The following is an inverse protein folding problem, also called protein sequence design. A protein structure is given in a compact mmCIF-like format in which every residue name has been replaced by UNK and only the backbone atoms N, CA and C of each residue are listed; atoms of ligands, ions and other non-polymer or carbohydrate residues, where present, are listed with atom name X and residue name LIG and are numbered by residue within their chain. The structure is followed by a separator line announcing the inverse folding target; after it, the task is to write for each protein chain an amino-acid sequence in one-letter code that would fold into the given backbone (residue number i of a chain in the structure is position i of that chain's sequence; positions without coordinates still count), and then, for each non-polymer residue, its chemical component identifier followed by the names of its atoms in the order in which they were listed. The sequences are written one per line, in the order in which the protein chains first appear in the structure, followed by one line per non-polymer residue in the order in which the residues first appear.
data_IF_577976873208
#
_entry.id   IF_577976873208
#
_cell.length_a   1.000
_cell.length_b   1.000
_cell.length_c   1.000
_cell.angle_alpha   90.00
_cell.angle_beta   90.00
_cell.angle_gamma   90.00
#
_symmetry.space_group_name_H-M   'P 1'
#
loop_
_entity.id
_entity.type
_entity.pdbx_description
1 polymer ?
#
# COMPACT_ATOMS: atom_id res chain seq x y z
N UNK A 1 -0.31 -12.33 -1.69
CA UNK A 1 -0.77 -11.42 -0.40
C UNK A 1 -1.40 -9.53 -0.64
N UNK A 2 -0.99 -9.10 -1.81
CA UNK A 2 -1.62 -7.63 -2.32
C UNK A 2 -3.09 -8.22 -2.44
N UNK A 3 -3.62 -9.69 -3.07
CA UNK A 3 -5.20 -10.13 -3.33
C UNK A 3 -5.70 -10.24 -2.20
N UNK A 4 -5.19 -11.39 -1.10
CA UNK A 4 -6.06 -11.11 0.41
C UNK A 4 -6.29 -9.92 0.90
N UNK A 5 -5.19 -9.13 1.16
CA UNK A 5 -5.33 -7.67 1.83
C UNK A 5 -6.80 -7.47 1.16
N UNK A 6 -7.31 -7.25 -0.64
CA UNK A 6 -7.99 -6.50 -1.04
C UNK A 6 -9.33 -7.65 -0.68
N UNK A 7 -8.86 -8.53 -0.77
CA UNK A 7 -10.32 -9.51 -0.82
C UNK A 7 -10.92 -9.34 1.33
N UNK A 8 -9.77 -9.11 1.68
CA UNK A 8 -10.10 -9.30 3.30
C UNK A 8 -10.99 -8.25 3.77
N UNK A 9 -10.10 -6.75 3.24
CA UNK A 9 -10.59 -5.64 3.14
C UNK A 9 -12.04 -5.59 2.43
N UNK A 10 -12.09 -5.73 1.69
CA UNK A 10 -13.33 -6.02 0.61
C UNK A 10 -14.80 -6.54 1.66
N UNK A 11 -14.43 -7.86 2.33
CA UNK A 11 -15.45 -8.11 3.31
C UNK A 11 -15.21 -7.52 4.18
N UNK A 12 -14.29 -7.08 5.19
CA UNK A 12 -14.60 -6.29 6.20
C UNK A 12 -15.40 -4.92 6.10
N UNK A 13 -14.96 -4.35 4.49
CA UNK A 13 -15.88 -2.90 4.71
C UNK A 13 -17.65 -3.46 4.60
N UNK A 14 -17.76 -4.24 3.13
CA UNK A 14 -19.12 -4.96 3.25
C UNK A 14 -19.78 -5.32 4.61
N UNK A 15 -19.18 -5.75 5.95
CA UNK A 15 -19.40 -5.98 6.91
C UNK A 15 -19.88 -4.82 8.17
N UNK A 16 -18.77 -3.84 7.90
CA UNK A 16 -18.73 -2.40 8.21
C UNK A 16 -19.98 -1.69 7.87
N UNK A 17 -20.77 -2.10 6.28
CA UNK A 17 -21.43 -1.32 5.57
C UNK A 17 -23.13 -1.69 6.58
N UNK A 18 -22.92 -2.77 6.36
CA UNK A 18 -24.31 -4.04 6.72
C UNK A 18 -24.59 -3.04 8.03
N UNK A 19 -23.56 -3.37 8.80
CA UNK A 19 -23.92 -3.23 10.52
C UNK A 19 -24.09 -1.48 10.82
N UNK A 20 -23.69 -0.67 10.20
CA UNK A 20 -23.50 1.00 10.09
C UNK A 20 -25.40 1.16 9.91
N UNK A 21 -25.57 0.28 8.46
CA UNK A 21 -27.00 0.24 7.87
C UNK A 21 -27.51 -0.05 8.41
N UNK A 22 -27.31 -0.96 9.45
CA UNK A 22 -28.66 -2.16 10.17
C UNK A 22 -29.36 -2.64 9.38
N UNK A 23 -28.92 -3.27 8.07
CA UNK A 23 -29.33 -3.92 6.82
C UNK A 23 -28.79 -5.21 7.29
N UNK A 24 -29.75 -6.55 6.52
CA UNK A 24 -29.22 -7.84 6.67
C UNK A 24 -28.43 -8.51 5.73
N UNK A 25 -28.35 -7.77 4.56
CA UNK A 25 -28.19 -8.10 2.93
C UNK A 25 -27.21 -6.79 2.36
N UNK A 26 -25.93 -7.20 1.71
CA UNK A 26 -25.28 -5.51 0.90
C UNK A 26 -26.08 -4.97 -0.25
N UNK A 27 -27.12 -5.96 -0.64
CA UNK A 27 -28.28 -5.75 -1.74
C UNK A 27 -29.48 -4.37 -0.80
N UNK A 28 -29.49 -4.25 0.12
CA UNK A 28 -30.22 -3.87 0.56
C UNK A 28 -29.90 -1.96 0.85
N UNK A 29 -28.59 -2.11 0.99
CA UNK A 29 -28.00 -1.04 0.90
C UNK A 29 -28.08 -0.39 -0.65
N UNK A 30 -28.28 -0.44 -1.74
CA UNK A 30 -28.46 -0.02 -3.25
C UNK A 30 -29.49 0.24 -3.58
N UNK A 31 -30.70 0.11 -1.90
CA UNK A 31 -31.84 1.14 -1.89
C UNK A 31 -32.00 2.52 -1.22
N UNK A 32 -30.94 2.58 -0.54
CA UNK A 32 -30.36 3.59 -0.18
C UNK A 32 -29.85 4.94 -0.59
N UNK A 33 -30.52 6.58 -1.02
CA UNK A 33 -30.12 7.08 -1.47
C UNK A 33 -28.45 7.59 -1.49
N UNK A 34 -27.95 8.38 -2.48
CA UNK A 34 -26.22 8.77 -2.60
C UNK A 34 -26.41 9.54 -1.09
N UNK A 35 -27.01 10.34 -0.58
CA UNK A 35 -26.94 11.00 0.51
C UNK A 35 -26.83 10.43 1.76
N UNK A 36 -27.74 9.37 1.69
CA UNK A 36 -27.48 8.23 2.79
C UNK A 36 -26.50 7.36 3.28
N UNK A 37 -26.11 6.78 2.00
CA UNK A 37 -24.73 6.13 2.06
C UNK A 37 -23.73 7.24 2.05
N UNK A 38 -23.60 8.42 1.94
CA UNK A 38 -22.45 9.34 2.31
C UNK A 38 -22.58 9.73 3.86
N UNK A 39 -23.97 9.87 4.17
CA UNK A 39 -23.52 9.64 6.08
C UNK A 39 -22.64 8.74 6.55
N UNK A 40 -23.72 7.25 6.34
CA UNK A 40 -23.01 6.00 6.20
C UNK A 40 -21.71 6.09 6.25
N UNK A 41 -20.90 6.76 5.58
CA UNK A 41 -19.62 6.51 4.93
C UNK A 41 -18.93 7.04 5.86
N UNK A 42 -19.53 8.62 6.55
CA UNK A 42 -18.90 9.05 7.38
C UNK A 42 -18.80 8.55 8.73
N UNK A 43 -19.97 7.51 9.10
CA UNK A 43 -20.15 6.69 10.25
C UNK A 43 -19.30 5.72 10.80
N UNK A 44 -18.94 5.13 9.21
CA UNK A 44 -18.04 3.73 9.10
C UNK A 44 -16.59 4.59 9.43
N UNK A 45 -15.97 5.65 9.21
CA UNK A 45 -14.96 6.31 8.86
C UNK A 45 -14.84 6.90 10.73
N UNK A 46 -15.65 7.58 11.01
CA UNK A 46 -15.92 7.94 12.48
C UNK A 46 -15.90 6.76 13.61
N UNK A 47 -16.01 5.29 13.63
CA UNK A 47 -16.22 4.67 14.09
C UNK A 47 -15.89 3.58 14.06
N UNK A 48 -15.36 2.76 12.63
CA UNK A 48 -14.44 1.91 12.62
C UNK A 48 -13.51 1.99 11.54
N UNK A 49 -12.87 3.16 11.48
CA UNK A 49 -11.72 3.60 10.35
C UNK A 49 -10.62 4.72 10.86
N UNK A 50 -10.74 5.12 12.15
CA UNK A 50 -9.90 6.04 12.36
C UNK A 50 -9.55 6.11 13.88
N UNK A 51 -8.08 6.91 13.33
CA UNK A 51 -7.48 6.97 15.12
C UNK A 51 -8.32 7.41 16.49
N UNK A 52 -9.42 8.59 16.21
CA UNK A 52 -10.27 8.98 17.12
C UNK A 52 -11.39 7.60 17.54
N UNK A 53 -11.18 6.96 16.53
CA UNK A 53 -12.61 5.52 17.31
C UNK A 53 -11.55 4.49 18.45
N UNK A 54 -10.24 4.38 17.86
CA UNK A 54 -9.48 3.96 18.49
C UNK A 54 -9.18 4.19 20.08
N UNK A 55 -8.59 5.30 19.87
CA UNK A 55 -8.48 6.66 21.14
C UNK A 55 -9.89 6.50 22.06
N UNK A 56 -10.66 6.28 21.24
CA UNK A 56 -12.27 6.58 22.30
C UNK A 56 -12.02 5.06 23.36
N UNK A 57 -11.76 3.67 22.53
CA UNK A 57 -11.83 2.64 23.25
C UNK A 57 -10.86 2.61 24.28
N UNK A 58 -9.90 2.80 23.68
CA UNK A 58 -8.25 3.30 24.85
C UNK A 58 -8.56 4.00 26.25
N UNK A 59 -9.73 5.20 26.27
CA UNK A 59 -9.94 6.04 26.99
C UNK A 59 -10.73 5.67 27.88
N UNK A 60 -11.18 3.80 27.69
CA UNK A 60 -12.41 3.40 28.30
C UNK A 60 -10.94 2.55 29.37
N UNK A 61 -11.91 2.49 31.23
CA UNK A 61 -11.50 1.95 31.52
C UNK A 61 -11.04 0.02 31.27
N UNK A 62 -9.57 -0.32 31.69
CA UNK A 62 -9.00 -1.43 30.47
C UNK A 62 -10.37 -2.96 30.76
N UNK A 63 -11.23 -2.82 32.09
CA UNK A 63 -12.56 -4.19 31.84
C UNK A 63 -13.26 -3.42 31.04
N UNK A 64 -13.43 -2.23 30.71
CA UNK A 64 -14.40 -2.33 29.69
C UNK A 64 -13.90 -2.02 28.00
N UNK A 65 -12.89 -1.92 27.99
CA UNK A 65 -12.25 -1.46 26.65
C UNK A 65 -12.49 -2.94 25.77
N UNK A 66 -13.16 -3.02 24.39
CA UNK A 66 -13.28 -3.97 23.27
C UNK A 66 -12.37 -4.03 22.68
N UNK A 67 -11.02 -4.84 22.81
CA UNK A 67 -10.08 -5.41 22.06
C UNK A 67 -9.97 -5.88 20.80
N UNK A 68 -11.25 -6.52 20.74
CA UNK A 68 -11.27 -7.32 19.25
C UNK A 68 -11.68 -6.21 18.21
N UNK A 69 -12.70 -5.07 18.70
CA UNK A 69 -13.06 -3.95 17.88
C UNK A 69 -12.31 -2.95 17.47
N UNK A 70 -11.12 -2.41 18.97
CA UNK A 70 -10.03 -1.86 18.64
C UNK A 70 -8.95 -2.92 17.62
N UNK A 71 -8.88 -3.75 17.36
CA UNK A 71 -7.72 -3.80 16.43
C UNK A 71 -8.66 -4.24 15.20
N UNK A 72 -9.80 -4.46 15.13
CA UNK A 72 -10.35 -4.69 14.06
C UNK A 72 -10.37 -3.09 12.87
N UNK A 73 -10.99 -2.05 13.83
CA UNK A 73 -10.69 -0.44 13.44
C UNK A 73 -8.68 -0.27 13.26
N UNK A 74 -7.96 -0.68 14.03
CA UNK A 74 -6.83 -0.47 13.43
C UNK A 74 -6.67 -1.05 12.42
N UNK A 75 -6.37 -2.45 11.88
CA UNK A 75 -6.76 -2.94 10.27
C UNK A 75 -7.93 -2.01 9.63
N UNK A 76 -8.52 -1.44 9.57
CA UNK A 76 -9.71 -0.95 9.04
C UNK A 76 -9.12 0.77 8.39
N UNK A 77 -8.47 1.30 9.41
CA UNK A 77 -7.47 2.47 9.66
C UNK A 77 -6.35 2.11 8.59
N UNK A 78 -5.58 1.05 9.10
CA UNK A 78 -4.39 0.87 8.29
C UNK A 78 -4.55 0.52 6.90
N UNK A 79 -5.41 -0.28 6.33
CA UNK A 79 -5.57 -0.93 4.99
C UNK A 79 -5.92 0.29 4.36
N UNK A 80 -6.98 1.10 4.79
CA UNK A 80 -7.38 2.75 4.08
C UNK A 80 -6.18 2.95 3.23
N UNK A 81 -5.37 3.09 4.12
CA UNK A 81 -4.12 3.96 3.44
C UNK A 81 -2.91 2.78 2.91
N UNK A 82 -3.17 1.72 2.73
CA UNK A 82 -2.56 0.98 1.84
C UNK A 82 -3.67 0.73 0.68
N UNK A 83 -4.46 0.58 0.37
CA UNK A 83 -5.75 0.61 -0.86
C UNK A 83 -5.33 2.08 -1.52
N UNK A 84 -5.87 3.54 -0.79
CA UNK A 84 -5.33 4.41 -1.10
C UNK A 84 -3.76 4.46 -1.85
N UNK A 85 -3.02 4.06 -1.48
CA UNK A 85 -1.77 4.50 -2.26
C UNK A 85 -1.53 3.29 -3.27
N UNK A 86 -2.12 2.31 -3.70
CA UNK A 86 -2.35 1.50 -4.54
C UNK A 86 -2.95 2.12 -5.94
N UNK A 87 -4.14 2.45 -5.44
CA UNK A 87 -4.93 2.86 -6.02
C UNK A 87 -4.26 4.58 -6.93
N UNK A 88 -3.72 5.10 -6.09
CA UNK A 88 -3.00 6.26 -6.52
C UNK A 88 -1.87 5.90 -7.56
N UNK A 89 -0.90 4.71 -7.44
CA UNK A 89 0.03 4.11 -8.11
C UNK A 89 -0.64 3.95 -9.60
N UNK A 90 -1.69 3.75 -9.18
CA UNK A 90 -2.12 2.65 -10.32
C UNK A 90 -3.03 3.67 -11.36
N UNK A 91 -3.22 4.31 -11.06
CA UNK A 91 -3.94 6.00 -11.69
C UNK A 91 -2.68 7.11 -12.24
N UNK A 92 -1.88 6.80 -11.40
CA UNK A 92 -0.63 7.91 -11.41
C UNK A 92 -1.03 9.14 -10.89
N UNK A 93 -1.54 9.34 -9.19
CA UNK A 93 -1.57 10.20 -8.76
C UNK A 93 -0.54 10.42 -7.82
N UNK A 94 0.70 11.15 -8.15
CA UNK A 94 1.78 11.04 -7.31
C UNK A 94 1.46 12.08 -6.43
N UNK A 95 0.64 13.27 -6.41
CA UNK A 95 0.20 13.88 -4.81
C UNK A 95 -0.81 13.30 -3.96
N UNK A 96 -1.69 12.30 -4.30
CA UNK A 96 -2.23 11.31 -3.03
C UNK A 96 -0.95 10.20 -2.46
N UNK A 97 0.04 10.09 -3.38
CA UNK A 97 1.10 8.78 -2.80
C UNK A 97 2.21 10.14 -2.03
N UNK A 98 2.35 11.38 -2.26
CA UNK A 98 3.24 12.10 -1.48
C UNK A 98 2.53 12.30 -0.13
N UNK A 99 0.93 12.68 -0.41
CA UNK A 99 0.36 13.00 0.83
C UNK A 99 0.76 11.84 2.25
N UNK A 100 0.70 10.39 1.90
CA UNK A 100 0.59 9.28 2.34
C UNK A 100 2.27 9.28 3.58
N UNK A 101 3.19 9.60 2.51
CA UNK A 101 4.86 9.24 3.23
C UNK A 101 4.86 9.93 4.90
N UNK A 102 4.24 10.92 5.36
CA UNK A 102 4.46 11.01 6.79
C UNK A 102 3.42 9.61 7.10
N UNK A 103 2.45 8.97 6.93
CA UNK A 103 1.71 7.64 7.08
C UNK A 103 2.58 6.57 7.45
N UNK A 104 3.71 6.39 6.03
CA UNK A 104 4.59 5.27 5.78
C UNK A 104 5.77 5.40 6.56
N UNK A 105 5.85 6.67 6.32
CA UNK A 105 7.28 6.94 7.77
C UNK A 105 6.58 6.47 9.15
N UNK A 106 5.64 6.57 9.91
CA UNK A 106 5.27 6.29 11.01
C UNK A 106 5.56 4.25 10.99
N UNK A 107 4.83 3.76 9.67
CA UNK A 107 4.51 2.36 9.27
C UNK A 107 5.98 1.81 9.95
N UNK A 108 6.86 2.37 8.99
CA UNK A 108 7.70 1.44 8.38
C UNK A 108 8.89 1.71 10.15
N UNK A 109 8.67 2.76 10.44
CA UNK A 109 9.78 3.70 12.01
C UNK A 109 9.04 2.35 12.85
N UNK A 110 7.32 1.79 13.39
CA UNK A 110 7.18 0.76 14.01
C UNK A 110 7.22 -0.29 14.06
N UNK A 111 7.44 -0.84 12.25
CA UNK A 111 7.48 -2.21 12.17
C UNK A 111 8.99 -2.40 12.16
N UNK A 112 9.59 -1.99 12.75
CA UNK A 112 11.04 -1.87 12.71
C UNK A 112 12.17 -2.25 11.47
N UNK A 113 11.16 -0.94 9.99
CA UNK A 113 11.61 -1.36 8.98
C UNK A 113 12.99 0.41 8.85
N UNK A 114 13.82 0.16 9.38
CA UNK A 114 14.55 1.54 9.89
C UNK A 114 15.21 1.99 8.45
N UNK A 115 15.82 1.16 7.35
CA UNK A 115 16.14 2.00 5.70
C UNK A 115 14.88 2.63 5.12
N UNK A 116 13.60 2.15 5.19
CA UNK A 116 12.62 2.14 4.34
C UNK A 116 12.14 3.93 5.54
N UNK A 117 12.41 3.74 6.36
CA UNK A 117 12.46 5.20 7.72
C UNK A 117 13.09 5.96 7.48
N UNK A 118 14.21 5.71 7.01
CA UNK A 118 15.23 7.02 6.44
C UNK A 118 14.95 7.29 5.25
N UNK A 119 14.42 6.45 4.81
CA UNK A 119 13.80 6.99 3.04
C UNK A 119 13.00 7.67 2.88
N UNK A 120 12.38 7.78 4.07
CA UNK A 120 10.82 8.71 4.15
C UNK A 120 11.08 9.40 4.58
N UNK A 121 12.17 9.91 5.66
CA UNK A 121 12.98 10.89 6.21
C UNK A 121 13.46 12.20 5.21
N UNK A 122 14.46 10.65 4.11
CA UNK A 122 15.17 11.69 2.93
C UNK A 122 14.17 12.23 2.55
N UNK A 123 12.95 11.71 1.88
CA UNK A 123 11.62 12.49 1.53
C UNK A 123 11.33 13.15 1.24
N UNK A 124 10.84 13.13 2.60
CA UNK A 124 10.30 14.35 3.40
C UNK A 124 11.15 15.21 3.42
N UNK A 125 12.38 15.62 3.82
CA UNK A 125 12.88 16.49 3.66
C UNK A 125 13.37 17.00 2.17
N UNK A 126 13.97 16.15 1.73
CA UNK A 126 14.05 16.59 0.06
C UNK A 126 12.52 17.91 -0.55
N UNK A 127 11.55 16.80 -0.45
CA UNK A 127 10.43 17.80 -1.05
C UNK A 127 10.06 19.24 0.15
N UNK A 128 9.97 18.41 1.02
CA UNK A 128 9.66 19.94 1.90
C UNK A 128 10.17 21.19 2.63
N UNK A 129 11.76 21.04 2.64
CA UNK A 129 12.72 21.75 2.82
C UNK A 129 13.92 22.31 2.09
N UNK A 130 14.74 21.34 1.21
CA UNK A 130 15.48 21.29 0.69
C UNK A 130 15.75 21.80 -0.65
N UNK A 131 14.96 20.92 -1.53
CA UNK A 131 14.96 20.68 -2.96
C UNK A 131 14.39 21.70 -3.78
N UNK A 132 15.24 22.68 -4.46
CA UNK A 132 14.61 23.74 -5.47
C UNK A 132 13.28 22.93 -6.18
N UNK A 133 11.79 24.29 -6.47
CA UNK A 133 10.96 23.60 -7.17
C UNK A 133 10.84 22.62 -8.58
N UNK A 134 12.05 23.04 -8.70
CA UNK A 134 12.30 22.73 -10.33
C UNK A 134 12.45 20.82 -10.23
N UNK A 135 13.61 20.87 -9.09
CA UNK A 135 13.63 19.42 -8.91
C UNK A 135 12.55 18.67 -8.55
N UNK A 136 11.90 19.21 -7.52
CA UNK A 136 10.45 18.76 -6.82
C UNK A 136 9.19 18.14 -8.06
N UNK A 137 9.46 18.95 -9.18
CA UNK A 137 8.43 18.74 -10.23
C UNK A 137 9.06 17.34 -11.09
N UNK A 138 10.94 18.18 -11.33
CA UNK A 138 11.03 16.68 -11.98
C UNK A 138 10.96 15.14 -11.47
N UNK A 139 11.34 15.07 -9.51
CA UNK A 139 11.25 13.98 -9.12
C UNK A 139 9.22 13.28 -9.20
N UNK A 140 8.68 14.28 -9.23
CA UNK A 140 7.37 13.84 -8.96
C UNK A 140 6.76 13.49 -10.37
N UNK A 141 6.85 13.98 -11.40
CA UNK A 141 6.61 13.95 -12.66
C UNK A 141 7.41 12.64 -13.68
N UNK A 142 8.44 12.37 -13.11
CA UNK A 142 9.46 11.27 -14.25
C UNK A 142 9.97 10.30 -12.75
N UNK A 143 10.39 10.11 -11.92
CA UNK A 143 11.14 9.74 -11.11
C UNK A 143 10.03 8.49 -10.05
N UNK A 144 9.02 8.45 -9.74
CA UNK A 144 8.28 7.69 -9.24
C UNK A 144 7.30 6.56 -9.76
N UNK A 145 6.70 6.79 -10.55
CA UNK A 145 5.88 6.21 -11.93
C UNK A 145 6.58 6.46 -13.01
N UNK A 146 5.75 5.13 -13.98
CA UNK A 146 5.98 5.12 -15.24
C UNK A 146 5.07 4.90 -15.51
N UNK A 147 4.80 4.62 -16.97
CA UNK A 147 3.76 3.82 -18.03
C UNK A 147 4.09 3.42 -19.15
N UNK A 148 4.02 2.40 -19.05
CA UNK A 148 4.31 1.69 -20.83
C UNK A 148 2.98 1.29 -21.48
N UNK A 149 2.41 1.60 -21.01
CA UNK A 149 0.85 1.23 -21.77
C UNK A 149 0.29 2.70 -22.78
N UNK A 150 0.20 3.73 -22.03
CA UNK A 150 -0.86 4.90 -22.02
C UNK A 150 -1.76 4.71 -21.40
N UNK A 151 -2.25 3.58 -20.68
CA UNK A 151 -3.34 3.64 -20.15
C UNK A 151 -3.81 4.22 -18.42
N UNK A 152 -4.82 4.96 -18.58
CA UNK A 152 -4.86 5.86 -16.72
C UNK A 152 -4.83 5.33 -16.00
N UNK A 153 -5.07 3.51 -15.81
CA UNK A 153 -4.49 2.19 -14.71
C UNK A 153 -3.41 1.57 -15.01
N UNK A 154 -2.44 2.33 -16.36
CA UNK A 154 -1.43 1.30 -16.24
C UNK A 154 0.22 1.76 -15.58
N UNK A 155 -0.17 2.77 -14.91
CA UNK A 155 1.16 3.23 -13.94
C UNK A 155 1.22 2.10 -13.47
N UNK A 156 3.15 1.96 -12.83
CA UNK A 156 3.57 1.29 -11.81
C UNK A 156 4.84 1.87 -11.42
N UNK A 157 5.37 1.45 -10.44
CA UNK A 157 6.63 2.37 -9.42
C UNK A 157 8.12 1.92 -10.75
N UNK A 158 8.64 2.88 -10.60
CA UNK A 158 9.38 2.93 -11.52
C UNK A 158 10.71 1.91 -11.27
N UNK A 159 10.84 1.99 -10.21
CA UNK A 159 12.12 0.38 -9.58
C UNK A 159 11.38 -0.61 -10.04
N UNK A 160 9.83 -1.34 -9.94
CA UNK A 160 9.59 -2.11 -10.41
C UNK A 160 9.39 -2.72 -12.10
N UNK A 161 9.25 -1.38 -12.34
CA UNK A 161 9.66 -1.38 -14.19
C UNK A 161 10.82 -1.61 -14.30
N UNK A 162 11.76 -1.41 -13.91
CA UNK A 162 13.43 -1.54 -13.92
C UNK A 162 13.76 -2.96 -13.81
N UNK A 163 13.54 -3.54 -12.61
CA UNK A 163 13.14 -4.72 -12.15
C UNK A 163 12.60 -5.97 -12.88
N UNK A 164 11.63 -5.33 -13.58
CA UNK A 164 10.81 -5.99 -14.86
C UNK A 164 12.33 -6.05 -15.88
N UNK A 165 12.53 -4.60 -16.22
CA UNK A 165 13.66 -4.48 -17.27
C UNK A 165 14.75 -5.47 -17.81
N UNK A 166 14.84 -5.64 -15.67
CA UNK A 166 16.67 -6.40 -15.78
C UNK A 166 15.95 -7.73 -15.60
N UNK A 167 14.62 -8.56 -15.51
CA UNK A 167 14.25 -9.97 -16.11
C UNK A 167 14.13 -9.57 -16.84
N UNK A 168 13.57 -8.99 -18.10
CA UNK A 168 13.71 -9.19 -19.40
C UNK A 168 15.20 -9.28 -20.38
N UNK A 169 15.80 -8.76 -19.63
CA UNK A 169 17.55 -8.68 -19.88
C UNK A 169 18.19 -9.87 -19.78
N UNK A 170 18.05 -9.90 -18.62
CA UNK A 170 19.02 -11.52 -17.91
C UNK A 170 18.33 -12.67 -17.99
N UNK A 171 16.15 -12.84 -18.38
CA UNK A 171 16.12 -14.01 -17.95
C UNK A 171 15.00 -13.86 -19.77
N UNK A 172 14.35 -13.00 -19.78
CA UNK A 172 13.51 -13.77 -21.07
C UNK A 172 13.95 -13.76 -22.11
N UNK A 173 14.92 -12.63 -22.37
CA UNK A 173 15.31 -12.50 -24.23
C UNK A 173 17.14 -12.65 -24.17
N UNK A 174 17.36 -13.19 -23.22
CA UNK A 174 18.94 -13.98 -23.34
C UNK A 174 18.82 -14.84 -24.53
N UNK A 175 20.22 -14.27 -25.35
CA UNK A 175 20.36 -15.53 -26.75
C UNK A 175 21.48 -15.83 -25.92
N UNK A 176 22.45 -15.73 -25.11
CA UNK A 176 23.97 -16.16 -24.72
C UNK A 176 23.88 -16.77 -23.07
N UNK A 177 23.07 -17.09 -22.77
CA UNK A 177 22.85 -17.85 -21.37
C UNK A 177 23.67 -17.03 -20.44
N UNK A 178 24.46 -17.76 -19.31
CA UNK A 178 24.88 -17.26 -18.21
C UNK A 178 26.18 -16.24 -18.68
N UNK A 179 27.00 -16.07 -19.95
CA UNK A 179 27.94 -16.32 -20.12
C UNK A 179 27.87 -14.65 -21.16
N UNK A 180 26.39 -13.95 -21.03
CA UNK A 180 26.57 -12.72 -21.85
C UNK A 180 27.68 -11.51 -21.56
N UNK A 181 28.21 -10.92 -23.04
CA UNK A 181 29.27 -9.64 -22.21
C UNK A 181 27.95 -8.45 -21.89
N UNK A 182 28.98 -7.33 -21.07
CA UNK A 182 28.21 -6.27 -21.07
C UNK A 182 28.37 -5.71 -22.71
N UNK A 183 28.80 -5.55 -23.80
CA UNK A 183 28.73 -5.31 -25.28
C UNK A 183 27.23 -5.93 -25.91
N UNK A 184 26.99 -6.98 -25.65
CA UNK A 184 25.90 -8.07 -26.14
C UNK A 184 24.66 -7.20 -25.37
N UNK A 185 24.50 -7.69 -23.94
CA UNK A 185 23.76 -6.49 -23.41
C UNK A 185 23.27 -5.24 -23.73
N UNK A 186 24.39 -4.26 -24.19
CA UNK A 186 23.88 -3.44 -24.68
C UNK A 186 23.53 -3.19 -26.12
N UNK A 187 24.17 -4.15 -27.29
CA UNK A 187 23.32 -4.42 -28.50
C UNK A 187 22.07 -4.48 -28.23
N UNK A 188 21.67 -5.72 -27.50
CA UNK A 188 20.09 -6.19 -27.50
C UNK A 188 19.23 -5.41 -26.41
N UNK A 189 19.97 -4.62 -25.59
CA UNK A 189 18.68 -3.85 -24.44
C UNK A 189 17.43 -3.56 -25.27
N UNK A 190 17.88 -2.18 -26.19
CA UNK A 190 17.25 -1.59 -27.49
C UNK A 190 16.22 -1.86 -27.74
N UNK A 191 16.10 -3.07 -28.49
CA UNK A 191 15.64 -4.70 -28.88
C UNK A 191 14.39 -5.07 -28.21
N UNK A 192 14.47 -5.18 -26.82
CA UNK A 192 13.69 -5.89 -26.04
C UNK A 192 12.10 -4.73 -26.17
N UNK A 193 12.12 -3.72 -25.78
CA UNK A 193 10.54 -3.17 -26.75
C UNK A 193 9.81 -4.06 -27.48
N UNK A 194 10.57 -3.95 -28.80
CA UNK A 194 10.39 -4.54 -29.96
C UNK A 194 9.98 -6.15 -29.54
N UNK A 195 10.65 -6.70 -29.35
CA UNK A 195 10.49 -8.59 -28.80
C UNK A 195 9.28 -8.19 -28.08
N UNK A 196 9.42 -7.55 -26.81
CA UNK A 196 8.04 -7.74 -26.25
C UNK A 196 6.93 -7.69 -26.80
N UNK A 197 6.68 -6.38 -27.98
CA UNK A 197 5.62 -6.12 -28.48
C UNK A 197 5.52 -7.37 -29.70
N UNK A 198 6.07 -8.36 -29.90
CA UNK A 198 6.07 -9.33 -30.99
C UNK A 198 5.49 -10.14 -30.08
N UNK A 199 6.09 -10.72 -28.85
CA UNK A 199 5.67 -12.16 -28.17
C UNK A 199 4.25 -11.89 -27.66
N UNK A 200 3.92 -10.61 -27.15
CA UNK A 200 2.68 -10.04 -26.88
C UNK A 200 1.60 -10.40 -28.16
N UNK A 201 2.21 -9.93 -29.66
CA UNK A 201 1.50 -10.15 -30.92
C UNK A 201 0.82 -11.56 -30.88
N UNK A 202 2.02 -12.38 -31.14
CA UNK A 202 1.83 -14.20 -31.44
C UNK A 202 1.05 -14.29 -30.53
N UNK A 203 1.17 -14.19 -29.34
CA UNK A 203 0.28 -14.71 -27.35
C UNK A 203 -1.01 -14.41 -28.00
N UNK A 204 -1.76 -13.41 -29.20
CA UNK A 204 -2.88 -12.69 -28.99
C UNK A 204 -3.44 -13.56 -30.33
N UNK A 205 -2.06 -13.59 -31.35
CA UNK A 205 -2.58 -14.16 -32.45
C UNK A 205 -3.22 -15.68 -32.61
N UNK A 206 -1.94 -16.22 -31.65
CA UNK A 206 -2.69 -17.64 -31.63
C UNK A 206 -3.00 -17.74 -30.65
N UNK A 207 -3.24 -17.25 -29.51
CA UNK A 207 -4.82 -17.67 -28.84
C UNK A 207 -3.70 -18.61 -27.56
N UNK A 208 -2.10 -18.65 -27.55
CA UNK A 208 -1.67 -19.79 -26.46
C UNK A 208 -1.84 -19.73 -25.23
N UNK A 209 -2.03 -18.35 -24.65
CA UNK A 209 -2.76 -18.12 -23.34
C UNK A 209 -3.95 -18.90 -23.31
N UNK A 210 -4.13 -19.88 -22.99
CA UNK A 210 -5.39 -20.88 -22.41
C UNK A 210 -5.08 -20.56 -21.03
N UNK A 211 -3.83 -20.47 -20.47
CA UNK A 211 -4.27 -19.79 -18.77
C UNK A 211 -3.94 -18.00 -19.31
N UNK A 212 -4.96 -17.50 -19.09
CA UNK A 212 -4.57 -15.88 -19.43
C UNK A 212 -3.56 -15.30 -18.45
N UNK A 213 -2.69 -14.15 -18.84
CA UNK A 213 -1.41 -13.66 -18.04
C UNK A 213 -2.19 -13.05 -16.51
N UNK A 214 -3.79 -13.26 -16.63
CA UNK A 214 -4.64 -12.44 -15.64
C UNK A 214 -4.78 -14.29 -14.84
N UNK A 215 -4.26 -13.99 -13.87
CA UNK A 215 -4.65 -15.69 -12.97
C UNK A 215 -6.18 -15.39 -13.27
N UNK A 216 -6.93 -17.15 -13.60
CA UNK A 216 -8.25 -16.97 -13.66
C UNK A 216 -8.77 -16.44 -12.28
N UNK A 217 -10.12 -15.24 -12.16
CA UNK A 217 -10.44 -14.72 -11.32
C UNK A 217 -11.36 -16.14 -10.65
N UNK A 218 -11.07 -16.19 -9.61
CA UNK A 218 -11.47 -17.57 -8.41
C UNK A 218 -13.12 -16.80 -8.25
N UNK A 219 -13.78 -17.29 -7.32
CA UNK A 219 -15.02 -16.51 -7.27
C UNK A 219 -14.38 -15.75 -5.79
N UNK A 220 -14.20 -15.01 -6.44
CA UNK A 220 -13.74 -13.60 -5.31
C UNK A 220 -14.66 -13.26 -4.18
N UNK A 221 -16.39 -13.31 -4.94
CA UNK A 221 -17.79 -12.97 -4.87
C UNK A 221 -17.74 -13.84 -3.48
N UNK A 222 -17.30 -14.96 -3.53
CA UNK A 222 -18.40 -16.20 -2.50
C UNK A 222 -17.11 -16.31 -1.22
N UNK A 223 -15.68 -15.92 -1.80
CA UNK A 223 -15.07 -15.77 -0.61
C UNK A 223 -15.31 -14.70 0.35
N UNK A 224 -15.33 -13.41 -0.13
CA UNK A 224 -15.84 -11.87 0.37
C UNK A 224 -16.93 -12.28 0.40
N UNK A 225 -18.14 -12.88 0.66
CA UNK A 225 -19.32 -13.11 0.72
C UNK A 225 -19.32 -14.55 2.29
N UNK A 226 -18.02 -15.23 1.95
CA UNK A 226 -18.31 -15.58 3.39
C UNK A 226 -17.48 -15.39 4.63
N UNK A 227 -16.56 -14.44 4.08
CA UNK A 227 -15.63 -13.35 5.32
C UNK A 227 -16.66 -12.72 5.42
N UNK A 228 -17.85 -12.11 4.81
CA UNK A 228 -18.57 -10.88 5.48
C UNK A 228 -19.71 -11.86 6.24
N UNK A 229 -20.11 -12.89 5.93
CA UNK A 229 -21.01 -13.60 6.80
C UNK A 229 -20.83 -13.96 7.96
N UNK A 230 -19.28 -14.23 7.99
CA UNK A 230 -18.52 -14.56 8.79
C UNK A 230 -18.49 -13.39 10.29
N UNK A 231 -18.05 -12.23 9.78
CA UNK A 231 -17.50 -11.13 10.18
C UNK A 231 -18.52 -10.88 10.53
N UNK A 232 -20.52 -10.87 10.18
CA UNK A 232 -21.19 -10.21 10.74
C UNK A 232 -21.76 -11.30 11.68
N UNK A 233 -21.72 -12.77 11.84
CA UNK A 233 -22.13 -13.77 12.86
C UNK A 233 -21.08 -13.05 14.06
N UNK A 234 -20.03 -12.77 13.84
CA UNK A 234 -18.81 -12.50 15.30
C UNK A 234 -19.41 -11.29 15.39
N UNK A 235 -20.06 -10.21 15.15
CA UNK A 235 -20.00 -8.89 15.84
C UNK A 235 -19.06 -8.60 15.94
N UNK A 236 -18.05 -8.65 15.05
CA UNK A 236 -16.92 -8.09 15.20
C UNK A 236 -16.78 -6.47 15.26
N UNK A 237 -17.69 -5.61 14.28
CA UNK A 237 -17.69 -4.50 14.27
C UNK A 237 -18.77 -4.09 15.40
N UNK A 238 -19.14 -4.66 16.05
CA UNK A 238 -20.06 -4.03 17.55
C UNK A 238 -19.58 -3.67 18.85
N UNK A 239 -19.71 -3.03 19.44
CA UNK A 239 -18.89 -2.79 20.51
C UNK A 239 -19.63 -3.76 21.61
N UNK A 240 -18.51 -4.20 22.68
CA UNK A 240 -19.01 -5.39 23.47
C UNK A 240 -18.02 -4.87 24.33
N UNK A 241 -18.88 -4.53 25.64
CA UNK A 241 -17.48 -3.64 26.77
C UNK A 241 -17.03 -5.22 27.48
N UNK A 242 -15.34 -4.71 27.54
CA UNK A 242 -14.58 -6.00 28.37
C UNK A 242 -14.50 -7.22 27.19
N UNK A 243 -14.56 -7.03 25.62
CA UNK A 243 -14.34 -8.23 25.25
C UNK A 243 -12.74 -8.09 24.82
N UNK A 244 -11.69 -9.06 25.37
CA UNK A 244 -10.50 -9.62 25.39
C UNK A 244 -9.97 -10.31 24.36
N UNK A 245 -8.72 -10.06 23.45
CA UNK A 245 -8.09 -11.45 22.64
C UNK A 245 -7.26 -11.76 23.90
N UNK A 246 -7.45 -13.37 24.11
CA UNK A 246 -6.77 -14.32 25.12
C UNK A 246 -5.74 -14.68 24.52
N UNK A 247 -4.90 -14.81 23.31
CA UNK A 247 -3.61 -15.43 22.84
C UNK A 247 -3.39 -14.49 22.52
N UNK A 248 -1.59 -13.99 23.34
CA UNK A 248 -0.88 -12.83 22.77
C UNK A 248 -0.23 -13.19 21.59
N UNK A 249 -0.41 -14.48 20.64
CA UNK A 249 0.28 -14.10 19.14
C UNK A 249 -0.82 -13.55 18.34
N UNK A 250 -2.46 -13.57 18.74
CA UNK A 250 -3.59 -12.88 18.27
C UNK A 250 -4.08 -11.45 18.02
N UNK A 251 -2.98 -10.57 19.39
CA UNK A 251 -2.49 -9.14 19.36
C UNK A 251 -1.94 -8.40 18.16
N UNK A 252 -2.42 -7.63 17.34
CA UNK A 252 -1.79 -6.62 16.37
C UNK A 252 -1.30 -5.53 17.10
N UNK A 253 0.23 -5.47 16.96
CA UNK A 253 0.88 -4.39 17.61
C UNK A 253 0.22 -2.96 16.91
N UNK A 254 0.38 -2.36 17.07
CA UNK A 254 -0.09 -0.67 17.09
C UNK A 254 0.93 -0.14 16.32
N UNK A 255 1.60 -0.24 15.30
CA UNK A 255 2.96 -0.41 14.35
C UNK A 255 3.19 1.35 14.56
N UNK A 256 1.82 2.28 14.29
CA UNK A 256 1.46 3.77 13.49
C UNK A 256 1.97 4.25 14.95
N UNK A 257 1.22 4.04 16.46
CA UNK A 257 1.31 5.00 17.30
C UNK A 257 3.13 4.21 18.08
N UNK A 258 3.73 2.63 17.87
CA UNK A 258 4.50 2.82 17.94
C UNK A 258 5.81 3.32 16.92
N UNK A 259 5.66 3.75 15.85
CA UNK A 259 6.25 4.38 14.91
C UNK A 259 6.68 6.18 15.72
N UNK A 260 5.72 6.66 15.43
CA UNK A 260 5.51 7.97 16.48
C UNK A 260 6.50 7.72 17.47
N UNK A 261 6.04 6.96 18.74
CA UNK A 261 7.59 6.81 19.83
C UNK A 261 8.61 6.36 19.21
N UNK A 262 8.92 5.50 18.49
CA UNK A 262 10.17 5.33 18.19
C UNK A 262 10.89 6.35 17.54
N UNK A 263 10.32 6.94 16.48
CA UNK A 263 10.69 8.68 15.76
C UNK A 263 11.45 9.11 17.26
N UNK A 264 10.71 9.77 18.14
CA UNK A 264 11.55 10.35 19.08
C UNK A 264 11.97 9.76 20.59
N UNK A 265 11.29 8.61 20.47
CA UNK A 265 12.60 8.19 22.16
C UNK A 265 14.40 7.24 21.32
N UNK A 266 13.65 6.80 20.13
CA UNK A 266 15.37 6.17 19.40
C UNK A 266 16.17 7.55 18.90
N UNK A 267 15.89 8.43 19.17
CA UNK A 267 16.41 9.80 18.72
C UNK A 267 17.30 9.26 17.21
N UNK A 268 15.74 8.58 16.28
CA UNK A 268 16.12 8.02 14.99
C UNK A 268 16.81 9.85 13.92
N UNK A 269 15.01 10.67 13.95
CA UNK A 269 15.54 11.86 13.95
C UNK A 269 17.04 12.63 14.08
N UNK A 270 17.11 12.96 15.52
CA UNK A 270 18.61 13.08 15.77
C UNK A 270 19.83 12.61 15.15
N UNK A 271 19.92 11.23 15.32
CA UNK A 271 20.56 10.51 14.62
C UNK A 271 21.01 10.46 12.93
N UNK A 272 19.76 10.70 12.14
CA UNK A 272 19.93 11.06 10.84
C UNK A 272 20.14 12.24 10.71
N UNK A 273 19.70 13.40 11.61
CA UNK A 273 20.41 14.72 11.28
C UNK A 273 21.58 15.25 11.39
N UNK A 274 22.03 14.14 12.36
CA UNK A 274 23.60 14.43 12.44
C UNK A 274 24.38 13.53 11.29
N UNK A 275 23.94 12.50 11.32
CA UNK A 275 24.98 11.46 9.66
C UNK A 275 24.76 12.50 8.51
N UNK A 276 23.54 13.38 8.45
CA UNK A 276 23.42 14.08 7.24
C UNK A 276 24.44 15.46 7.09
N UNK A 277 24.32 16.12 8.20
CA UNK A 277 24.96 17.51 8.86
C UNK A 277 26.62 16.77 9.32
N UNK A 278 27.43 16.59 7.68
CA UNK A 278 28.89 16.32 8.37
C UNK A 278 29.75 17.56 7.01
N UNK A 279 31.06 17.96 7.31
CA UNK A 279 31.50 18.34 6.58
C UNK A 279 31.93 17.43 4.68
N UNK A 280 31.31 17.95 4.14
CA UNK A 280 31.39 17.25 2.84
C UNK A 280 32.54 17.67 2.26
N UNK A 281 33.39 16.75 1.63
CA UNK A 281 34.57 17.27 0.78
C UNK A 281 34.05 18.22 -0.77
N UNK A 282 34.53 18.94 -0.82
CA UNK A 282 34.37 19.50 -1.76
C UNK A 282 35.62 19.62 -3.01
N UNK A 283 36.52 18.52 -2.80
CA UNK A 283 37.27 18.44 -4.19
C UNK A 283 36.95 16.62 -4.48
N UNK A 284 36.84 17.14 -5.80
CA UNK A 284 36.34 15.86 -6.71
C UNK A 284 38.14 15.19 -7.24
N UNK A 285 38.29 13.42 -5.93
CA UNK A 285 38.71 12.68 -6.56
C UNK A 285 38.82 11.71 -7.97
N UNK A 286 39.43 12.28 -9.14
CA UNK A 286 39.47 11.65 -10.18
C UNK A 286 40.40 11.09 -10.52
N UNK A 287 41.35 10.18 -9.51
CA UNK A 287 42.17 9.43 -9.75
C UNK A 287 41.90 7.80 -10.40
#
# INVERSE_FOLDING_TARGET
LDEAIKHVSEAHFRACWMETASVKTFSELKKKSPQDLKTLAGEILRKHASREAIHKIESLPDDKQDHILKQWTMWNTDVLAYLELRDAIKIGDVGRMEDLVPTLLFRFAGGGNSKYAIEMLELLQGLRKEWPVEIKNFIREWCWLMNRTGKRDGFLPFDLGQEENIADIKVNYRSMGPGATMDYIQKVSPAIPTLRGVQRHMEDQFKSLTRGARHGVPQKEDDVGKLTAQYMKSGIHKFVAGRKIHNSPDKAPDFLTMGAINLEKLGTIDKWFTQRTHARAMGENWD
#
